data_IF_472294476932
#
_entry.id   IF_472294476932
#
_cell.length_a   1.000
_cell.length_b   1.000
_cell.length_c   1.000
_cell.angle_alpha   90.00
_cell.angle_beta   90.00
_cell.angle_gamma   90.00
#
_symmetry.space_group_name_H-M   'P 1'
#
loop_
_entity.id
_entity.type
_entity.pdbx_description
1 polymer ?
#
# COMPACT_ATOMS: atom_id res chain seq x y z
N UNK A 1 3.70 25.12 -9.41
CA UNK A 1 3.14 25.10 -8.50
C UNK A 1 3.94 25.43 -7.32
N UNK A 2 4.02 26.73 -6.49
CA UNK A 2 4.61 27.11 -5.53
C UNK A 2 3.86 27.49 -4.05
N UNK A 3 2.60 27.25 -4.00
CA UNK A 3 1.68 27.88 -2.64
C UNK A 3 0.77 26.41 -2.39
N UNK A 4 0.18 26.64 -1.10
CA UNK A 4 -0.81 25.86 -0.98
C UNK A 4 -1.72 26.13 -1.58
N UNK A 5 -2.12 27.90 -1.33
CA UNK A 5 -3.34 28.26 -2.16
C UNK A 5 -3.51 27.98 -3.83
N UNK A 6 -2.54 28.01 -4.13
CA UNK A 6 -2.22 27.24 -5.63
C UNK A 6 -3.02 25.89 -5.47
N UNK A 7 -2.28 24.79 -5.15
CA UNK A 7 -3.03 23.96 -5.12
C UNK A 7 -4.47 23.45 -4.61
N UNK A 8 -4.59 24.33 -3.64
CA UNK A 8 -6.64 24.50 -3.49
C UNK A 8 -7.26 24.99 -4.87
N UNK A 9 -6.89 25.86 -5.05
CA UNK A 9 -7.18 26.49 -6.73
C UNK A 9 -6.90 25.17 -8.13
N UNK A 10 -6.13 24.64 -8.07
CA UNK A 10 -6.45 23.14 -8.42
C UNK A 10 -7.38 22.62 -7.87
N UNK A 11 -8.01 21.94 -6.90
CA UNK A 11 -9.02 21.16 -6.25
C UNK A 11 -9.65 21.70 -6.75
N UNK A 12 -10.30 22.73 -6.86
CA UNK A 12 -11.46 23.80 -7.05
C UNK A 12 -11.37 23.81 -8.71
N UNK A 13 -10.41 23.79 -9.58
CA UNK A 13 -10.76 23.42 -11.04
C UNK A 13 -10.78 21.97 -11.39
N UNK A 14 -10.76 21.00 -10.81
CA UNK A 14 -10.78 19.45 -11.00
C UNK A 14 -12.45 19.57 -10.45
N UNK A 15 -12.20 19.64 -9.26
CA UNK A 15 -13.60 19.46 -8.48
C UNK A 15 -15.01 19.73 -8.99
N UNK A 16 -15.16 21.18 -9.06
CA UNK A 16 -16.22 21.96 -9.52
C UNK A 16 -16.21 22.45 -10.94
N UNK A 17 -15.20 22.24 -12.09
CA UNK A 17 -14.87 23.28 -13.06
C UNK A 17 -14.54 22.05 -14.36
N UNK A 18 -14.54 20.92 -13.90
CA UNK A 18 -14.48 19.89 -14.65
C UNK A 18 -12.91 19.55 -15.80
N UNK A 19 -12.37 20.14 -15.11
CA UNK A 19 -10.61 20.35 -15.46
C UNK A 19 -9.81 19.35 -15.51
N UNK A 20 -10.48 17.98 -15.28
CA UNK A 20 -9.87 16.84 -15.18
C UNK A 20 -8.38 16.33 -15.27
N UNK A 21 -8.12 16.46 -16.50
CA UNK A 21 -6.77 16.60 -16.74
C UNK A 21 -5.79 17.78 -16.68
N UNK A 22 -5.83 18.49 -15.91
CA UNK A 22 -5.03 19.64 -15.82
C UNK A 22 -3.66 19.23 -15.29
N UNK A 23 -2.12 19.29 -15.81
CA UNK A 23 -0.75 19.10 -15.43
C UNK A 23 -0.83 19.90 -14.76
N UNK A 24 0.38 19.26 -13.25
CA UNK A 24 0.69 20.18 -12.53
C UNK A 24 1.89 19.76 -12.23
N UNK A 25 2.89 20.82 -11.91
CA UNK A 25 4.34 20.83 -11.42
C UNK A 25 4.65 21.34 -10.68
N UNK A 26 5.15 20.52 -8.98
CA UNK A 26 5.84 21.73 -8.26
C UNK A 26 7.11 21.98 -8.45
N UNK A 27 7.19 23.60 -7.80
CA UNK A 27 8.89 23.98 -8.37
C UNK A 27 9.00 24.73 -6.86
N UNK A 28 8.80 24.02 -5.67
CA UNK A 28 8.53 24.35 -4.66
C UNK A 28 8.03 23.69 -3.71
N UNK A 29 8.76 23.37 -2.48
CA UNK A 29 8.10 22.77 -1.06
C UNK A 29 6.73 23.84 -0.74
N UNK A 30 5.79 23.02 -0.42
CA UNK A 30 4.71 23.53 -0.08
C UNK A 30 3.98 22.98 1.29
N UNK A 31 3.71 23.69 2.33
CA UNK A 31 3.19 23.97 3.70
C UNK A 31 1.86 23.86 3.33
N UNK A 32 1.07 22.62 3.66
CA UNK A 32 -0.58 22.48 4.24
C UNK A 32 -0.80 22.98 5.30
N UNK A 33 0.00 23.11 6.50
CA UNK A 33 -0.11 23.11 7.97
C UNK A 33 -1.66 24.24 8.37
N UNK A 34 -2.90 23.70 8.80
CA UNK A 34 -3.27 24.17 9.05
C UNK A 34 -4.66 24.94 7.84
N UNK A 35 -4.53 24.09 7.05
CA UNK A 35 -5.33 24.05 5.22
C UNK A 35 -6.34 23.26 5.85
N UNK A 36 -7.59 24.02 5.44
CA UNK A 36 -8.56 22.76 5.21
C UNK A 36 -8.75 21.76 3.95
N UNK A 37 -8.27 21.09 3.86
CA UNK A 37 -7.80 19.99 2.69
C UNK A 37 -9.18 19.49 2.18
N UNK A 38 -9.56 19.77 0.76
CA UNK A 38 -10.46 18.90 -0.01
C UNK A 38 -9.41 18.42 -0.86
N UNK A 39 -9.24 17.21 -0.76
CA UNK A 39 -8.53 15.92 -1.91
C UNK A 39 -9.12 16.79 -3.32
N UNK A 40 -7.94 16.55 -4.25
CA UNK A 40 -8.31 16.29 -5.91
C UNK A 40 -8.89 15.57 -6.63
N UNK A 41 -9.94 15.48 -6.92
CA UNK A 41 -10.34 14.15 -7.18
C UNK A 41 -11.24 13.67 -6.44
N UNK A 42 -12.87 13.93 -6.07
CA UNK A 42 -13.66 13.92 -5.00
C UNK A 42 -14.65 12.27 -5.29
N UNK A 43 -14.52 12.05 -6.27
CA UNK A 43 -15.42 10.76 -6.66
C UNK A 43 -15.54 10.67 -8.39
N UNK A 44 -15.63 9.63 -8.38
CA UNK A 44 -15.56 8.78 -10.24
C UNK A 44 -15.75 9.95 -10.90
N UNK A 45 -17.32 11.17 -10.86
CA UNK A 45 -17.25 11.95 -11.83
C UNK A 45 -15.99 12.90 -11.80
N UNK A 46 -15.44 13.21 -10.95
CA UNK A 46 -14.56 14.17 -10.83
C UNK A 46 -12.95 13.88 -10.46
N UNK A 47 -13.01 12.57 -11.12
CA UNK A 47 -11.40 12.06 -11.37
C UNK A 47 -10.50 12.80 -11.47
N UNK A 48 -8.98 12.85 -11.18
CA UNK A 48 -7.93 13.17 -11.81
C UNK A 48 -6.98 12.56 -12.74
N UNK A 49 -7.22 13.21 -13.61
CA UNK A 49 -6.83 12.97 -15.20
C UNK A 49 -5.30 12.89 -15.42
N UNK A 50 -5.24 14.44 -15.23
CA UNK A 50 -3.80 14.66 -15.25
C UNK A 50 -2.92 14.17 -15.04
N UNK A 51 -1.50 14.94 -14.73
CA UNK A 51 0.10 14.77 -14.47
C UNK A 51 0.42 15.59 -13.67
N UNK A 52 0.09 15.02 -12.19
CA UNK A 52 1.00 15.60 -11.17
C UNK A 52 2.62 15.43 -10.82
N UNK A 53 3.37 16.44 -11.31
CA UNK A 53 4.93 16.11 -11.00
C UNK A 53 5.04 17.27 -9.60
N UNK A 54 5.49 16.17 -8.48
CA UNK A 54 6.22 16.69 -7.49
C UNK A 54 7.15 17.24 -7.87
N UNK A 55 8.01 16.89 -8.32
CA UNK A 55 9.69 17.19 -9.20
C UNK A 55 10.51 17.14 -7.91
N UNK A 56 10.06 16.47 -6.79
CA UNK A 56 11.07 15.59 -6.03
C UNK A 56 11.00 16.83 -4.56
N UNK A 57 10.12 17.66 -4.75
CA UNK A 57 9.16 18.55 -3.56
C UNK A 57 8.87 17.85 -2.45
N UNK A 58 8.72 18.39 -1.57
CA UNK A 58 7.60 17.89 -0.33
C UNK A 58 6.13 18.85 0.18
N UNK A 59 6.08 17.83 0.31
CA UNK A 59 4.49 18.79 0.86
C UNK A 59 4.22 18.72 2.30
N UNK A 60 4.49 19.36 3.38
CA UNK A 60 3.83 18.61 4.60
C UNK A 60 2.92 19.45 5.60
N UNK A 61 2.53 18.80 6.38
CA UNK A 61 1.20 19.30 7.11
C UNK A 61 -0.11 18.58 6.42
N UNK A 62 -0.20 18.01 5.31
CA UNK A 62 -1.38 17.73 4.98
C UNK A 62 -2.55 16.93 5.81
N UNK A 63 -3.35 17.51 5.89
CA UNK A 63 -4.95 16.61 6.91
C UNK A 63 -5.91 16.93 6.24
N UNK A 64 -6.73 15.65 6.69
CA UNK A 64 -7.72 15.31 5.82
C UNK A 64 -8.60 14.47 7.02
N UNK A 65 -9.65 15.04 7.10
CA UNK A 65 -10.61 14.70 8.43
C UNK A 65 -12.20 14.79 7.51
N UNK A 66 -12.78 13.60 6.80
CA UNK A 66 -13.55 13.52 6.50
C UNK A 66 -14.77 12.50 6.57
N UNK A 67 -16.23 13.00 6.31
CA UNK A 67 -17.03 11.77 6.11
C UNK A 67 -17.39 11.19 4.70
N UNK A 68 -16.49 11.71 4.28
CA UNK A 68 -16.18 11.37 2.78
C UNK A 68 -15.56 10.21 2.10
N UNK A 69 -16.10 9.55 0.98
CA UNK A 69 -15.42 7.89 0.72
C UNK A 69 -14.12 8.08 0.85
N UNK A 70 -13.78 9.31 -0.15
CA UNK A 70 -11.56 9.58 -0.55
C UNK A 70 -11.38 10.24 0.23
N UNK A 71 -9.85 9.61 1.23
CA UNK A 71 -9.53 10.95 1.34
C UNK A 71 -7.69 10.69 1.38
N UNK A 72 -7.14 11.75 0.75
CA UNK A 72 -5.77 11.52 0.60
C UNK A 72 -5.42 13.10 -0.07
N UNK A 73 -4.24 13.27 -0.41
CA UNK A 73 -4.01 14.91 -1.53
C UNK A 73 -4.90 14.31 -2.77
N UNK A 74 -5.08 13.13 -2.92
CA UNK A 74 -6.22 13.15 -3.88
C UNK A 74 -7.24 11.90 -3.29
N UNK A 75 -8.85 12.64 -3.55
CA UNK A 75 -9.62 11.47 -3.32
C UNK A 75 -9.83 10.40 -4.19
N UNK A 76 -9.69 11.21 -5.87
CA UNK A 76 -9.63 10.10 -6.54
C UNK A 76 -9.07 10.25 -7.51
N UNK A 77 -8.04 9.09 -8.38
CA UNK A 77 -7.13 9.52 -9.68
C UNK A 77 -7.98 7.98 -10.81
N UNK A 78 -8.03 8.55 -11.60
CA UNK A 78 -8.96 8.44 -12.83
C UNK A 78 -7.82 7.13 -13.57
N UNK A 79 -8.23 7.10 -14.35
CA UNK A 79 -7.28 5.75 -15.71
C UNK A 79 -6.55 7.23 -16.30
N UNK A 80 -5.49 6.93 -16.61
CA UNK A 80 -4.29 8.05 -17.16
C UNK A 80 -3.72 9.03 -16.66
N UNK A 81 -4.66 8.83 -15.10
CA UNK A 81 -4.10 10.20 -14.12
C UNK A 81 -2.66 9.59 -13.49
N UNK A 82 -1.90 10.17 -13.71
CA UNK A 82 -0.32 9.83 -12.86
C UNK A 82 0.28 10.96 -11.54
N UNK A 83 0.43 10.02 -10.49
CA UNK A 83 1.22 11.13 -9.24
C UNK A 83 2.39 11.02 -9.38
N UNK A 84 3.72 11.80 -9.26
CA UNK A 84 4.77 11.05 -9.09
C UNK A 84 5.95 12.15 -8.99
N UNK A 85 7.00 11.60 -7.74
CA UNK A 85 8.06 12.06 -7.67
C UNK A 85 7.43 13.76 -6.29
N UNK A 86 7.25 12.86 -5.64
CA UNK A 86 6.34 13.96 -4.43
C UNK A 86 6.77 13.16 -3.03
N UNK A 87 7.37 13.64 -2.11
CA UNK A 87 7.08 13.26 -0.77
C UNK A 87 6.10 13.75 0.23
N UNK A 88 4.87 13.16 0.86
CA UNK A 88 4.32 13.97 1.97
C UNK A 88 4.39 13.75 3.47
N UNK A 89 5.17 14.85 3.77
CA UNK A 89 5.31 14.55 5.44
C UNK A 89 4.30 14.84 6.50
N UNK A 90 4.52 14.01 7.60
CA UNK A 90 2.88 14.06 8.45
C UNK A 90 2.22 14.16 8.27
N UNK A 91 1.56 13.53 7.08
CA UNK A 91 0.31 13.56 6.86
C UNK A 91 -0.91 13.04 8.14
N UNK A 92 -1.98 13.45 8.09
CA UNK A 92 -3.18 13.42 8.70
C UNK A 92 -4.45 13.07 8.28
N UNK A 93 -4.68 11.63 7.54
CA UNK A 93 -5.50 11.50 6.99
C UNK A 93 -6.70 10.00 7.86
N UNK A 94 -7.96 10.53 7.60
CA UNK A 94 -8.73 9.63 8.18
C UNK A 94 -10.19 9.85 7.75
N UNK A 95 -10.50 9.36 7.66
CA UNK A 95 -12.11 8.91 6.88
C UNK A 95 -12.87 8.24 8.02
N UNK A 96 -14.60 8.73 8.12
CA UNK A 96 -15.29 7.61 9.03
C UNK A 96 -16.14 7.06 8.08
N UNK A 97 -16.38 7.17 6.83
CA UNK A 97 -17.26 7.07 5.78
C UNK A 97 -17.43 5.77 6.02
N UNK A 98 -18.02 4.51 5.79
CA UNK A 98 -18.44 3.33 6.08
C UNK A 98 -17.76 2.51 4.68
N UNK A 99 -17.07 2.75 3.75
CA UNK A 99 -16.58 2.35 3.26
C UNK A 99 -15.60 3.12 2.23
N UNK A 100 -15.18 3.95 3.77
CA UNK A 100 -14.22 4.90 3.21
C UNK A 100 -12.74 4.08 2.74
N UNK A 101 -11.85 5.07 1.38
CA UNK A 101 -10.47 4.89 0.99
C UNK A 101 -10.17 5.52 1.50
N UNK A 102 -9.00 5.60 2.36
CA UNK A 102 -7.85 6.48 2.49
C UNK A 102 -6.32 6.53 2.46
N UNK A 103 -5.95 6.96 1.72
CA UNK A 103 -4.25 6.48 1.32
C UNK A 103 -3.43 8.51 1.67
N UNK A 104 -2.42 7.98 1.82
CA UNK A 104 -1.49 9.36 2.06
C UNK A 104 -1.87 10.17 0.25
N UNK A 105 -0.99 9.64 -1.16
CA UNK A 105 -1.44 10.28 -2.01
C UNK A 105 -2.94 9.87 -2.39
N UNK A 106 -3.50 9.05 -2.35
CA UNK A 106 -4.96 8.94 -2.68
C UNK A 106 -5.81 7.59 -1.96
N UNK A 107 -7.31 8.38 -2.11
CA UNK A 107 -8.32 7.12 -1.44
C UNK A 107 -8.38 6.24 -2.54
N UNK A 108 -8.67 6.33 -3.40
CA UNK A 108 -8.96 6.06 -4.61
C UNK A 108 -8.00 5.75 -5.82
N UNK A 109 -7.23 4.35 -6.48
CA UNK A 109 -6.66 4.57 -8.13
C UNK A 109 -7.22 3.97 -8.87
N UNK A 110 -6.78 4.36 -10.34
CA UNK A 110 -6.70 3.70 -11.42
C UNK A 110 -6.13 3.63 -12.13
N UNK A 111 -5.30 4.52 -11.53
CA UNK A 111 -3.96 5.66 -12.71
C UNK A 111 -2.53 4.96 -11.90
N UNK A 112 -1.71 5.68 -11.99
CA UNK A 112 -0.18 5.38 -11.63
C UNK A 112 0.26 6.36 -10.83
N UNK A 113 1.02 5.54 -9.62
CA UNK A 113 2.29 6.74 -8.80
C UNK A 113 2.82 6.18 -8.78
N UNK A 114 3.99 7.16 -8.66
CA UNK A 114 5.28 6.57 -8.99
C UNK A 114 6.09 7.78 -8.26
N UNK A 115 7.44 6.57 -7.44
CA UNK A 115 7.85 7.20 -6.60
C UNK A 115 7.68 8.78 -5.74
N UNK A 116 6.63 8.18 -4.99
CA UNK A 116 6.35 8.71 -3.86
C UNK A 116 6.26 8.15 -2.78
N UNK A 117 7.12 9.04 -1.82
CA UNK A 117 6.77 8.74 -0.12
C UNK A 117 5.96 9.38 1.03
N UNK A 118 5.77 8.24 2.02
CA UNK A 118 4.54 8.95 2.93
C UNK A 118 4.93 9.02 4.36
N UNK A 119 4.68 9.64 5.27
CA UNK A 119 5.45 9.59 6.29
C UNK A 119 3.69 10.28 7.25
N UNK A 120 3.28 9.60 8.43
CA UNK A 120 2.55 10.03 8.89
C UNK A 120 1.33 9.13 9.82
N UNK A 121 0.35 9.58 9.57
CA UNK A 121 -0.85 8.59 10.02
C UNK A 121 -2.08 8.69 8.98
N UNK A 122 -2.63 7.44 8.23
CA UNK A 122 -3.68 7.08 7.73
C UNK A 122 -5.00 5.98 8.46
N UNK A 123 -6.25 6.76 8.97
CA UNK A 123 -6.80 5.76 9.06
C UNK A 123 -8.29 5.80 8.34
N UNK A 124 -9.02 4.32 8.50
CA UNK A 124 -9.93 4.52 8.17
C UNK A 124 -11.15 3.93 9.37
N UNK A 125 -11.91 4.21 9.93
CA UNK A 125 -13.01 4.08 10.98
C UNK A 125 -14.24 3.09 10.66
N UNK A 126 -14.81 2.75 9.34
CA UNK A 126 -15.80 2.40 8.38
C UNK A 126 -15.57 1.27 8.36
N UNK A 127 -16.69 0.23 8.46
CA UNK A 127 -16.55 -1.34 8.29
C UNK A 127 -15.62 -1.84 7.32
N UNK A 128 -16.00 -0.91 6.15
CA UNK A 128 -15.84 -1.93 4.77
C UNK A 128 -15.14 -1.23 4.23
N UNK A 129 -14.03 -0.33 5.08
CA UNK A 129 -13.15 0.89 4.69
C UNK A 129 -11.63 0.49 4.31
N UNK A 130 -10.92 0.83 3.56
CA UNK A 130 -9.51 0.03 3.02
C UNK A 130 -8.58 1.45 3.40
N UNK A 131 -7.48 1.35 4.23
CA UNK A 131 -6.68 2.02 4.54
C UNK A 131 -5.13 1.21 3.91
N UNK A 132 -3.99 2.63 3.37
CA UNK A 132 -3.07 2.15 2.65
C UNK A 132 -1.96 3.54 3.16
N UNK A 133 -0.86 2.96 3.26
CA UNK A 133 0.16 4.14 3.84
C UNK A 133 0.18 5.35 2.36
N UNK A 134 0.55 4.51 1.38
CA UNK A 134 0.22 5.49 0.29
C UNK A 134 -1.23 5.65 -0.78
N UNK A 135 -2.01 4.25 -0.82
CA UNK A 135 -3.49 4.25 -1.61
C UNK A 135 -4.05 3.53 -1.04
N UNK A 136 -5.62 3.64 -0.40
CA UNK A 136 -6.43 3.04 0.07
C UNK A 136 -6.40 1.69 -0.96
N UNK A 137 -7.53 1.91 -1.87
CA UNK A 137 -7.60 0.82 -2.96
C UNK A 137 -7.08 1.40 -4.40
N UNK A 138 -6.14 0.79 -4.89
CA UNK A 138 -5.31 0.70 -5.84
C UNK A 138 -5.81 -0.51 -7.55
N UNK A 139 -7.12 -0.10 -8.18
CA UNK A 139 -8.07 -0.62 -8.85
C UNK A 139 -7.56 -1.01 -10.34
N UNK A 140 -6.08 -0.55 -10.44
CA UNK A 140 -5.71 -0.41 -12.03
C UNK A 140 -4.36 0.31 -11.98
N UNK A 141 -3.60 0.55 -13.27
CA UNK A 141 -2.51 0.87 -13.56
C UNK A 141 -1.58 0.48 -12.59
N UNK A 142 -0.17 1.60 -12.29
CA UNK A 142 0.95 1.37 -11.60
C UNK A 142 1.06 1.85 -10.17
N UNK A 143 1.81 1.10 -9.21
CA UNK A 143 2.19 1.93 -8.48
C UNK A 143 3.95 1.04 -8.58
N UNK A 144 4.41 2.03 -8.41
CA UNK A 144 6.33 1.83 -8.84
C UNK A 144 7.06 2.38 -7.72
N UNK A 145 7.80 2.00 -7.40
CA UNK A 145 8.83 2.76 -6.05
C UNK A 145 8.39 3.45 -5.39
N UNK A 146 7.24 3.43 -4.09
CA UNK A 146 6.78 4.11 -3.20
C UNK A 146 7.15 3.30 -2.27
N UNK A 147 7.10 4.38 -1.25
CA UNK A 147 6.93 3.72 0.38
C UNK A 147 6.33 5.03 1.20
N UNK A 148 6.36 4.22 2.56
CA UNK A 148 5.31 4.43 3.83
C UNK A 148 5.71 4.11 4.73
N UNK A 149 6.12 4.92 5.84
CA UNK A 149 6.48 5.13 6.61
C UNK A 149 5.40 5.22 7.96
N UNK A 150 4.10 5.52 7.63
CA UNK A 150 2.87 5.84 7.83
C UNK A 150 2.25 5.03 8.82
N UNK A 151 1.93 5.14 9.91
CA UNK A 151 0.92 4.04 10.60
C UNK A 151 -0.37 4.34 9.89
N UNK A 152 -0.38 2.86 10.03
CA UNK A 152 -1.90 2.62 9.01
C UNK A 152 -3.01 2.07 10.08
N UNK A 153 -4.52 2.73 10.02
CA UNK A 153 -5.36 1.90 10.85
C UNK A 153 -6.61 2.08 9.75
N UNK A 154 -7.06 0.48 9.99
CA UNK A 154 -8.47 0.03 9.29
C UNK A 154 -9.58 -0.64 9.66
N UNK A 155 -10.74 -0.38 9.65
CA UNK A 155 -11.77 -1.67 10.56
C UNK A 155 -11.88 -2.63 9.25
N UNK A 156 -11.53 -2.87 8.01
CA UNK A 156 -11.53 -3.95 7.10
C UNK A 156 -9.96 -4.41 6.44
N UNK A 157 -9.69 -3.24 5.97
CA UNK A 157 -8.87 -3.75 5.08
C UNK A 157 -6.77 -3.04 5.20
N UNK A 158 -6.29 -3.21 5.54
CA UNK A 158 -5.28 -2.23 6.07
C UNK A 158 -3.65 -2.75 5.88
N UNK A 159 -3.05 -2.11 4.96
CA UNK A 159 -1.68 -2.04 4.25
C UNK A 159 -0.98 -0.83 4.78
N UNK A 160 0.29 -1.59 4.56
CA UNK A 160 1.66 -0.20 4.88
C UNK A 160 1.55 0.68 3.53
N UNK A 161 1.75 0.16 2.10
CA UNK A 161 1.54 1.12 1.09
C UNK A 161 -0.03 0.77 0.39
N UNK A 162 -0.54 -0.52 0.25
CA UNK A 162 -1.90 -0.10 -0.47
C UNK A 162 -2.95 -1.29 0.78
N UNK A 163 -4.11 -0.36 1.40
CA UNK A 163 -5.11 -1.07 1.88
C UNK A 163 -5.95 -2.72 0.97
N UNK A 164 -6.17 -2.35 -0.38
CA UNK A 164 -6.91 -3.33 -1.23
C UNK A 164 -5.65 -3.09 -3.03
N UNK A 165 -5.56 -4.16 -3.33
CA UNK A 165 -5.26 -3.70 -4.89
C UNK A 165 -6.26 -5.30 -5.77
N UNK A 166 -6.63 -4.75 -7.20
CA UNK A 166 -7.35 -5.67 -8.00
C UNK A 166 -6.87 -6.06 -8.89
N UNK A 167 -7.70 -7.03 -9.49
CA UNK A 167 -7.20 -7.13 -10.93
C UNK A 167 -6.52 -5.61 -12.45
N UNK A 168 -5.38 -6.02 -12.79
CA UNK A 168 -4.85 -4.65 -13.28
C UNK A 168 -3.86 -3.76 -13.02
N UNK A 169 -3.79 -4.17 -11.20
CA UNK A 169 -2.65 -3.15 -10.56
C UNK A 169 -1.60 -3.98 -10.60
N UNK A 170 -0.20 -3.61 -10.68
CA UNK A 170 0.82 -3.97 -10.77
C UNK A 170 1.85 -3.00 -10.18
N UNK A 171 2.21 -3.74 -8.43
CA UNK A 171 2.97 -3.12 -7.71
C UNK A 171 4.54 -3.49 -7.78
N UNK A 172 5.43 -2.69 -7.70
CA UNK A 172 6.28 -3.02 -7.96
C UNK A 172 8.29 -1.96 -7.79
N UNK A 173 9.04 -2.81 -6.61
CA UNK A 173 9.45 -1.68 -6.13
C UNK A 173 9.01 -0.31 -4.86
N UNK A 174 8.06 -1.13 -4.29
CA UNK A 174 7.09 -0.67 -3.03
C UNK A 174 7.47 -1.13 -1.79
N UNK A 175 7.70 -0.37 -0.82
CA UNK A 175 7.67 -1.06 0.55
C UNK A 175 7.12 -0.21 2.08
N UNK A 176 7.18 -0.56 2.76
CA UNK A 176 6.47 0.17 4.25
C UNK A 176 7.36 -0.31 5.75
N UNK A 177 7.52 1.23 6.46
CA UNK A 177 8.30 0.44 7.35
C UNK A 177 7.42 1.00 8.59
N UNK A 178 6.36 1.47 8.51
CA UNK A 178 5.31 1.77 9.39
C UNK A 178 4.63 0.84 9.56
N UNK A 179 3.77 0.86 10.85
CA UNK A 179 2.93 -0.29 11.80
C UNK A 179 1.18 -0.20 11.03
N UNK A 180 1.00 -1.04 10.94
CA UNK A 180 -0.75 -1.51 10.59
C UNK A 180 -1.10 -2.25 11.26
N UNK A 181 -2.50 -1.82 11.79
CA UNK A 181 -3.32 -2.05 12.20
C UNK A 181 -4.57 -2.14 12.01
N UNK A 182 -5.19 -3.27 12.04
CA UNK A 182 -6.48 -3.73 11.41
C UNK A 182 -7.24 -3.92 13.33
N UNK A 183 -8.50 -3.30 13.19
CA UNK A 183 -9.23 -3.55 14.65
C UNK A 183 -10.88 -3.72 13.91
N UNK A 184 -11.26 -5.17 13.62
CA UNK A 184 -12.60 -5.39 13.32
C UNK A 184 -13.75 -5.41 14.51
N UNK A 185 -15.10 -4.64 14.22
CA UNK A 185 -16.07 -4.61 15.58
C UNK A 185 -17.22 -5.92 14.41
N UNK A 186 -17.16 -6.19 13.71
CA UNK A 186 -17.95 -7.10 12.74
C UNK A 186 -17.94 -8.69 13.00
N UNK A 187 -18.64 -9.19 13.73
CA UNK A 187 -18.35 -10.85 14.14
C UNK A 187 -18.64 -11.84 12.88
N UNK A 188 -19.00 -11.41 11.81
CA UNK A 188 -19.83 -12.04 10.87
C UNK A 188 -18.49 -12.39 9.34
N UNK A 189 -17.65 -10.66 9.38
CA UNK A 189 -17.14 -10.38 8.19
C UNK A 189 -15.18 -10.98 7.79
N UNK A 190 -14.74 -11.18 7.00
CA UNK A 190 -13.81 -11.45 6.65
C UNK A 190 -12.69 -10.22 6.52
N UNK A 191 -11.50 -10.34 7.55
CA UNK A 191 -10.64 -8.70 7.21
C UNK A 191 -9.46 -9.17 7.18
N UNK A 192 -8.06 -8.45 6.66
CA UNK A 192 -6.94 -8.40 6.26
C UNK A 192 -6.02 -7.22 6.73
N UNK A 193 -5.09 -7.91 7.23
CA UNK A 193 -4.04 -7.05 7.34
C UNK A 193 -2.46 -7.31 6.87
N UNK A 194 -1.91 -6.57 5.88
CA UNK A 194 -0.67 -6.83 5.42
C UNK A 194 0.15 -5.74 5.47
N UNK A 195 1.65 -5.97 5.43
CA UNK A 195 2.47 -5.25 6.33
C UNK A 195 3.17 -4.16 4.47
N UNK A 196 2.85 -4.96 3.20
CA UNK A 196 2.45 -4.20 1.86
C UNK A 196 1.47 -4.35 1.33
N UNK A 197 0.12 -5.03 1.27
CA UNK A 197 -0.94 -4.58 0.79
C UNK A 197 -2.31 -5.84 2.18
N UNK A 198 -3.06 -5.30 2.03
CA UNK A 198 -4.23 -5.64 2.88
C UNK A 198 -4.79 -6.70 2.60
N UNK A 199 -4.88 -6.66 1.07
CA UNK A 199 -5.98 -7.54 0.32
C UNK A 199 -5.22 -7.67 -1.41
N UNK A 200 -4.52 -8.58 -2.09
CA UNK A 200 -4.46 -8.86 -2.87
C UNK A 200 -5.64 -9.46 -4.10
N UNK A 201 -6.74 -8.99 -5.09
CA UNK A 201 -7.37 -9.36 -5.00
C UNK A 201 -6.74 -9.54 -6.99
N UNK A 202 -5.90 -10.18 -7.08
CA UNK A 202 -5.72 -10.61 -8.35
C UNK A 202 -4.43 -9.97 -9.47
N UNK A 203 -3.58 -8.86 -8.42
CA UNK A 203 -2.54 -8.43 -8.65
C UNK A 203 -1.66 -8.92 -8.77
N UNK A 204 -0.76 -8.05 -9.93
CA UNK A 204 1.26 -8.66 -9.65
C UNK A 204 1.77 -7.83 -8.77
N UNK A 205 2.52 -8.27 -7.44
CA UNK A 205 2.72 -7.67 -6.17
C UNK A 205 4.54 -8.09 -6.92
N UNK A 206 5.62 -7.63 -7.05
CA UNK A 206 6.77 -7.93 -6.99
C UNK A 206 7.53 -7.02 -6.75
N UNK A 207 8.93 -7.74 -6.06
CA UNK A 207 10.18 -6.56 -5.31
C UNK A 207 9.60 -5.79 -4.28
N UNK A 208 8.34 -6.17 -3.46
CA UNK A 208 8.13 -5.08 -2.81
C UNK A 208 8.11 -5.83 -0.75
N UNK A 209 8.92 -5.37 0.15
CA UNK A 209 8.55 -5.52 1.47
C UNK A 209 8.05 -4.70 2.62
N UNK A 210 8.24 -5.14 3.81
CA UNK A 210 7.83 -4.27 4.83
C UNK A 210 8.50 -4.56 6.19
N UNK A 211 9.06 -3.56 6.64
CA UNK A 211 9.62 -3.80 8.06
C UNK A 211 8.50 -3.50 9.40
N UNK A 212 7.59 -3.21 9.02
CA UNK A 212 6.67 -2.57 10.19
C UNK A 212 6.26 -3.37 10.89
N UNK A 213 5.60 -3.42 12.03
CA UNK A 213 4.75 -4.53 12.47
C UNK A 213 2.93 -4.25 12.20
N UNK A 214 2.70 -5.78 11.94
CA UNK A 214 1.23 -6.15 11.15
C UNK A 214 0.21 -6.74 12.39
N UNK A 215 -0.63 -5.86 13.04
CA UNK A 215 -1.90 -6.56 14.23
C UNK A 215 -2.85 -6.43 13.36
N UNK A 216 -3.78 -7.55 13.72
CA UNK A 216 -5.29 -7.88 13.42
C UNK A 216 -5.87 -8.15 14.84
N UNK A 217 -6.76 -7.27 15.23
CA UNK A 217 -7.59 -7.65 16.61
C UNK A 217 -8.95 -7.69 16.05
N UNK A 218 -10.26 -8.33 17.03
CA UNK A 218 -11.46 -7.88 16.79
C UNK A 218 -12.40 -8.77 16.21
N UNK A 219 -13.07 -8.77 15.83
CA UNK A 219 -14.26 -9.87 15.84
C UNK A 219 -14.32 -10.44 14.17
N UNK A 220 -15.00 -11.55 13.65
CA UNK A 220 -14.55 -11.95 12.38
C UNK A 220 -13.71 -13.04 12.51
N UNK A 221 -13.31 -13.37 11.19
CA UNK A 221 -12.09 -13.79 10.53
C UNK A 221 -10.87 -12.99 10.45
N UNK A 222 -10.21 -12.83 10.49
CA UNK A 222 -8.72 -11.79 10.36
C UNK A 222 -7.62 -13.16 9.94
N UNK A 223 -7.08 -12.06 8.54
CA UNK A 223 -5.72 -12.99 8.31
C UNK A 223 -4.42 -11.58 8.02
N UNK A 224 -4.12 -12.24 8.34
CA UNK A 224 -2.35 -11.23 8.53
C UNK A 224 -1.43 -11.34 8.33
N UNK A 225 -0.74 -11.12 7.15
CA UNK A 225 0.64 -11.29 6.71
C UNK A 225 1.32 -10.26 7.18
N UNK A 226 2.82 -10.64 6.81
CA UNK A 226 3.91 -9.74 6.59
C UNK A 226 3.83 -9.03 5.44
N UNK A 227 3.23 -9.62 4.48
CA UNK A 227 3.27 -8.80 3.17
C UNK A 227 2.04 -8.77 2.70
N UNK A 228 1.72 -9.39 2.55
CA UNK A 228 -0.10 -9.18 2.27
C UNK A 228 -1.18 -10.00 3.25
N UNK A 229 -2.35 -9.78 3.75
CA UNK A 229 -3.88 -10.10 4.47
C UNK A 229 -3.66 -11.22 3.46
N UNK A 230 -4.51 -11.24 2.60
CA UNK A 230 -4.87 -12.51 1.42
C UNK A 230 -3.87 -12.23 0.02
N UNK A 231 -3.76 -13.64 -0.79
CA UNK A 231 -3.55 -13.35 -2.03
C UNK A 231 -4.63 -14.20 -2.72
N UNK A 232 -5.70 -13.40 -2.55
CA UNK A 232 -6.77 -14.61 -3.86
C UNK A 232 -6.41 -13.94 -5.43
N UNK A 233 -6.23 -15.14 -5.62
CA UNK A 233 -6.20 -15.09 -7.38
C UNK A 233 -4.62 -14.29 -8.29
N UNK A 234 -3.98 -13.79 -7.16
CA UNK A 234 -2.89 -12.64 -7.39
C UNK A 234 -1.64 -13.43 -7.36
N UNK A 235 -0.61 -12.65 -7.94
CA UNK A 235 0.85 -13.09 -7.64
C UNK A 235 1.30 -12.01 -6.74
N UNK A 236 2.66 -13.23 -6.29
CA UNK A 236 3.60 -12.19 -5.07
C UNK A 236 5.25 -12.94 -5.48
N UNK A 237 5.94 -12.09 -6.24
CA UNK A 237 6.77 -12.51 -6.49
C UNK A 237 8.33 -11.71 -5.52
N UNK A 238 9.19 -12.27 -4.96
CA UNK A 238 10.22 -11.76 -4.49
C UNK A 238 9.89 -10.73 -3.90
N UNK A 239 9.02 -11.04 -2.55
CA UNK A 239 8.56 -10.08 -1.36
C UNK A 239 9.27 -10.27 -0.20
N UNK A 240 9.14 -9.64 0.71
CA UNK A 240 9.57 -10.25 2.21
C UNK A 240 9.17 -9.24 3.35
N UNK A 241 9.32 -10.14 4.37
CA UNK A 241 8.70 -9.48 5.85
C UNK A 241 9.95 -9.60 6.82
N UNK A 242 10.24 -8.34 7.20
CA UNK A 242 11.09 -8.52 8.13
C UNK A 242 11.28 -7.38 9.38
N UNK A 243 12.22 -7.86 10.44
CA UNK A 243 11.86 -6.99 12.16
C UNK A 243 10.55 -6.86 12.82
N UNK A 244 9.24 -6.23 12.07
CA UNK A 244 8.33 -5.96 12.64
C UNK A 244 7.91 -7.19 13.29
N UNK A 245 6.95 -7.41 14.36
CA UNK A 245 6.14 -8.79 14.38
C UNK A 245 4.70 -8.92 13.92
N UNK A 246 4.39 -10.07 13.26
CA UNK A 246 2.68 -10.28 12.50
C UNK A 246 2.16 -11.10 13.69
N UNK A 247 1.23 -10.54 13.95
CA UNK A 247 0.17 -10.44 14.96
C UNK A 247 -1.30 -10.82 14.44
N UNK A 248 -2.04 -11.98 14.64
CA UNK A 248 -3.25 -12.41 14.74
C UNK A 248 -4.07 -12.63 15.47
N UNK A 249 -5.32 -11.72 16.20
CA UNK A 249 -6.45 -12.66 16.99
C UNK A 249 -6.37 -14.14 16.87
N UNK A 250 -7.61 -14.09 15.65
CA UNK A 250 -8.49 -15.40 15.34
C UNK A 250 -8.11 -15.04 13.94
N UNK A 251 -8.02 -16.50 13.30
CA UNK A 251 -7.50 -16.69 11.74
C UNK A 251 -6.42 -16.88 11.57
N UNK A 252 -6.26 -16.79 10.70
CA UNK A 252 -4.56 -17.50 10.01
C UNK A 252 -3.60 -16.08 9.85
N UNK A 253 -2.54 -16.40 10.62
CA UNK A 253 -1.44 -15.46 10.38
C UNK A 253 -0.15 -15.80 10.00
N UNK A 254 0.54 -15.52 9.11
CA UNK A 254 1.62 -15.86 8.04
C UNK A 254 2.75 -14.72 7.66
N UNK A 255 3.98 -14.91 8.31
CA UNK A 255 5.43 -14.88 7.81
C UNK A 255 5.18 -13.73 6.95
N UNK A 256 4.29 -14.02 5.54
CA UNK A 256 4.52 -13.82 4.46
C UNK A 256 2.91 -13.12 4.03
N UNK A 257 1.69 -13.96 3.60
CA UNK A 257 0.57 -13.83 3.46
C UNK A 257 0.05 -14.61 4.98
N UNK A 258 -1.21 -13.84 5.46
CA UNK A 258 -2.06 -14.94 6.20
C UNK A 258 -3.01 -15.77 4.88
N UNK A 259 -3.53 -15.37 4.39
CA UNK A 259 -4.01 -16.68 3.27
C UNK A 259 -3.66 -16.41 2.40
N UNK A 260 -3.32 -17.51 1.42
CA UNK A 260 -3.12 -17.98 0.03
C UNK A 260 -4.29 -18.40 -0.97
N UNK A 261 -4.94 -17.78 -1.16
CA UNK A 261 -6.68 -18.33 -1.47
C UNK A 261 -6.80 -19.04 -3.08
N UNK A 262 -7.58 -19.87 -3.16
CA UNK A 262 -8.01 -20.72 -4.71
C UNK A 262 -9.54 -20.62 -4.73
N UNK A 263 -9.36 -19.69 -5.60
CA UNK A 263 -10.93 -19.90 -6.41
C UNK A 263 -11.26 -20.64 -7.28
N UNK A 264 -12.46 -21.45 -7.14
CA UNK A 264 -12.78 -22.31 -8.67
C UNK A 264 -12.94 -21.74 -10.00
N UNK A 265 -12.93 -20.82 -9.88
CA UNK A 265 -13.48 -20.15 -11.53
C UNK A 265 -12.37 -19.04 -11.89
N UNK A 266 -11.65 -18.53 -11.08
CA UNK A 266 -10.87 -17.20 -11.35
C UNK A 266 -9.34 -18.02 -11.30
N UNK A 267 -9.46 -18.93 -10.28
CA UNK A 267 -7.59 -19.33 -10.61
C UNK A 267 -7.53 -19.49 -8.87
N UNK A 268 -6.04 -19.44 -8.88
CA UNK A 268 -5.01 -19.56 -7.81
C UNK A 268 -3.90 -18.51 -7.39
N UNK A 269 -3.74 -17.70 -6.50
CA UNK A 269 -2.75 -17.12 -5.63
C UNK A 269 -1.71 -17.74 -5.96
N UNK A 270 -0.53 -17.15 -6.47
CA UNK A 270 0.94 -17.38 -6.76
C UNK A 270 1.80 -17.00 -5.82
N UNK A 271 2.53 -17.63 -5.29
CA UNK A 271 3.42 -17.08 -4.41
C UNK A 271 5.08 -17.42 -4.92
N UNK A 272 5.86 -16.67 -5.22
CA UNK A 272 7.31 -17.50 -5.54
C UNK A 272 8.35 -16.61 -4.87
N UNK A 273 9.39 -17.19 -4.62
CA UNK A 273 10.18 -16.62 -3.80
C UNK A 273 10.11 -15.51 -2.98
N UNK A 274 9.36 -15.80 -1.74
CA UNK A 274 8.80 -14.70 -1.09
C UNK A 274 9.15 -15.30 0.79
N UNK A 275 9.86 -14.32 1.29
CA UNK A 275 10.77 -14.20 2.29
C UNK A 275 10.05 -13.84 3.83
N UNK A 276 10.71 -14.60 4.91
CA UNK A 276 10.34 -13.67 6.08
C UNK A 276 11.15 -14.06 7.40
N UNK A 277 11.40 -12.92 8.15
CA UNK A 277 12.80 -13.38 9.42
C UNK A 277 12.48 -12.60 9.95
N UNK A 278 12.81 -13.12 11.76
CA UNK A 278 12.46 -12.11 12.65
C UNK A 278 10.81 -11.56 12.93
N UNK A 279 9.85 -11.83 12.38
CA UNK A 279 8.67 -11.42 12.72
C UNK A 279 7.72 -12.40 13.50
N UNK A 280 8.55 -13.05 14.58
CA UNK A 280 7.68 -13.99 14.97
C UNK A 280 6.49 -15.29 14.52
N UNK A 281 6.58 -15.64 13.41
CA UNK A 281 5.74 -16.93 12.63
C UNK A 281 6.62 -17.70 12.45
N UNK A 282 6.32 -18.68 12.48
CA UNK A 282 7.00 -20.02 12.21
C UNK A 282 6.66 -20.29 10.76
N UNK A 283 5.71 -19.93 9.75
CA UNK A 283 4.64 -20.16 8.91
C UNK A 283 4.43 -19.36 8.09
N UNK A 284 5.31 -19.29 6.50
CA UNK A 284 4.96 -18.19 5.46
C UNK A 284 3.71 -17.65 5.16
N UNK A 285 2.62 -19.13 5.11
CA UNK A 285 1.39 -18.67 4.77
C UNK A 285 0.46 -19.39 5.94
N UNK A 286 -0.36 -18.69 6.55
CA UNK A 286 -0.94 -18.78 7.71
C UNK A 286 -2.40 -20.20 6.93
N UNK A 287 -3.28 -19.68 6.30
CA UNK A 287 -3.85 -20.48 5.28
C UNK A 287 -3.47 -20.50 4.16
N UNK A 288 -2.82 -21.82 3.47
CA UNK A 288 -2.66 -22.38 2.21
C UNK A 288 -3.50 -22.84 1.27
N UNK A 289 -4.68 -22.82 0.43
CA UNK A 289 -5.40 -23.25 -0.29
C UNK A 289 -4.78 -24.18 -1.23
N UNK A 290 -3.95 -23.27 -1.74
CA UNK A 290 -3.33 -23.54 -3.34
C UNK A 290 -1.99 -24.52 -2.53
N UNK A 291 -1.78 -24.65 -1.80
CA UNK A 291 -0.64 -25.64 -1.44
C UNK A 291 0.51 -25.54 -2.29
N UNK A 292 1.06 -24.34 -3.03
CA UNK A 292 2.79 -24.53 -3.46
C UNK A 292 3.37 -24.01 -3.15
N UNK A 293 3.68 -23.58 -1.87
CA UNK A 293 4.70 -23.32 -0.97
C UNK A 293 4.73 -21.81 -1.31
N UNK A 294 6.03 -21.74 -1.80
CA UNK A 294 7.08 -20.50 -2.48
C UNK A 294 7.18 -19.24 -1.11
N UNK A 295 7.34 -19.87 -0.18
CA UNK A 295 7.45 -19.02 0.86
C UNK A 295 8.92 -19.89 1.69
N UNK A 296 9.76 -18.90 2.16
CA UNK A 296 10.93 -19.72 2.89
C UNK A 296 11.18 -18.49 4.43
N UNK A 297 11.58 -19.35 5.50
CA UNK A 297 12.10 -18.66 6.85
C UNK A 297 13.34 -18.50 6.54
N UNK A 298 13.83 -17.11 6.76
CA UNK A 298 15.31 -16.76 6.96
C UNK A 298 15.37 -17.33 8.49
N UNK A 299 16.52 -17.86 8.61
CA UNK A 299 17.34 -18.11 10.11
C UNK A 299 18.48 -17.50 10.05
N UNK A 300 18.59 -16.83 11.54
CA UNK A 300 20.28 -16.38 11.81
C UNK A 300 20.71 -15.42 10.91
N UNK A 301 19.33 -14.47 10.64
CA UNK A 301 19.55 -13.54 9.79
C UNK A 301 20.61 -13.61 8.32
N UNK A 302 20.92 -14.89 8.25
CA UNK A 302 21.28 -14.93 7.08
C UNK A 302 20.40 -14.78 5.37
N UNK A 303 20.93 -13.65 5.16
CA UNK A 303 19.81 -12.96 4.05
C UNK A 303 20.22 -13.36 2.48
N UNK A 304 21.32 -13.83 2.68
CA UNK A 304 22.47 -13.81 1.24
C UNK A 304 21.38 -14.89 0.03
N UNK A 305 21.38 -15.87 0.77
CA UNK A 305 20.35 -16.73 -0.11
C UNK A 305 19.14 -16.35 -0.67
N UNK A 306 18.36 -15.74 0.24
CA UNK A 306 17.12 -14.73 0.05
C UNK A 306 17.32 -14.16 -0.98
N UNK A 307 18.20 -13.31 -1.06
CA UNK A 307 18.75 -12.35 -2.28
C UNK A 307 18.95 -13.18 -3.38
N UNK A 308 19.74 -14.10 -3.22
CA UNK A 308 20.31 -15.02 -4.48
C UNK A 308 19.07 -15.19 -5.48
N UNK A 309 18.14 -16.09 -4.63
CA UNK A 309 16.82 -16.17 -4.64
C UNK A 309 15.86 -15.50 -5.35
N UNK A 310 15.26 -14.33 -4.65
CA UNK A 310 14.54 -13.39 -5.33
C UNK A 310 15.19 -12.71 -6.65
N UNK A 311 16.28 -12.59 -6.22
CA UNK A 311 17.22 -11.96 -7.79
C UNK A 311 16.96 -12.82 -8.89
N UNK A 312 16.92 -13.96 -8.86
CA UNK A 312 16.84 -14.95 -9.35
C UNK A 312 15.15 -14.88 -10.24
N UNK A 313 14.32 -14.73 -9.02
CA UNK A 313 12.95 -14.61 -9.40
C UNK A 313 12.32 -13.21 -10.46
N UNK A 314 13.18 -12.00 -9.99
CA UNK A 314 13.39 -10.84 -10.73
C UNK A 314 14.33 -10.55 -11.96
N UNK A 315 15.10 -11.69 -12.31
CA UNK A 315 15.65 -11.63 -13.26
C UNK A 315 15.24 -10.74 -15.03
N UNK A 316 15.21 -9.80 -15.45
CA UNK A 316 14.75 -9.09 -16.26
C UNK A 316 13.88 -8.52 -15.96
N UNK A 317 13.56 -8.23 -14.48
CA UNK A 317 12.04 -7.05 -14.27
C UNK A 317 13.12 -5.85 -14.10
N UNK A 318 13.78 -5.05 -14.05
CA UNK A 318 14.45 -4.21 -13.66
C UNK A 318 14.70 -3.82 -12.70
N UNK A 319 14.65 -4.89 -11.40
CA UNK A 319 14.77 -4.59 -10.03
C UNK A 319 15.88 -5.79 -9.55
N UNK A 320 16.59 -5.68 -8.50
CA UNK A 320 17.35 -6.87 -7.64
C UNK A 320 17.37 -5.88 -6.25
N UNK A 321 17.63 -7.14 -5.66
CA UNK A 321 17.60 -6.55 -4.04
C UNK A 321 19.54 -6.59 -3.95
N UNK A 322 19.99 -5.94 -2.97
CA UNK A 322 21.39 -5.81 -2.35
C UNK A 322 21.49 -6.13 -0.87
N UNK A 323 22.30 -6.38 -0.19
CA UNK A 323 22.95 -6.30 1.31
C UNK A 323 23.64 -5.59 1.22
N UNK A 324 23.47 -4.22 1.67
CA UNK A 324 24.52 -3.21 1.89
C UNK A 324 25.62 -3.33 2.97
N UNK A 325 27.19 -2.82 2.62
CA UNK A 325 27.66 -2.83 3.81
C UNK A 325 27.33 -2.14 5.20
N UNK A 326 27.29 -3.49 6.16
CA UNK A 326 26.92 -3.03 7.57
C UNK A 326 25.41 -3.33 7.50
N UNK A 327 24.40 -3.66 6.57
CA UNK A 327 22.54 -3.78 6.35
C UNK A 327 22.43 -5.36 7.00
N UNK A 328 21.65 -5.48 8.01
CA UNK A 328 21.39 -6.93 8.11
C UNK A 328 20.23 -7.28 7.11
N UNK A 329 19.48 -6.46 6.18
CA UNK A 329 18.65 -6.71 5.74
C UNK A 329 18.68 -6.19 4.44
N UNK A 330 17.90 -6.87 3.20
CA UNK A 330 18.12 -5.92 1.30
C UNK A 330 17.24 -4.90 1.48
N UNK A 331 17.74 -4.30 0.30
CA UNK A 331 17.26 -3.12 0.14
C UNK A 331 17.17 -3.63 -1.36
N UNK A 332 16.09 -2.69 -2.10
CA UNK A 332 16.04 -2.57 -3.60
C UNK A 332 17.14 -1.84 -4.25
N UNK A 333 18.00 -2.06 -5.34
CA UNK A 333 17.83 -1.33 -6.41
C UNK A 333 17.48 -1.08 -8.54
N UNK A 334 17.91 -0.85 -9.00
CA UNK A 334 17.01 -0.85 -9.76
C UNK A 334 18.39 -1.93 -10.66
N UNK A 335 18.43 -2.82 -11.81
CA UNK A 335 19.26 -3.57 -12.76
C UNK A 335 19.54 -2.48 -13.58
N UNK A 336 21.35 -2.98 -13.73
CA UNK A 336 21.94 -2.05 -14.46
C UNK A 336 21.96 -2.39 -16.21
#
# INVERSE_FOLDING_TARGET
MTSAEGLKNIAKLVNEQWNLGINITLTADIDLSGIDWTPIGIDYNHQYKGTFNGGGHTITGLTVTTSDQYAGLFGYIGSGGTVKDVTLEGVQIATTHSVGDAGGVAGYSYGNIENCSVSGSVSVSGMNGFAGGVVGYQSGGFLTECSSSATVNAGNKAGGVAGATNSGAILTACYATGSVTLVSNNDIGTYFAGGVVGSNGGSCIQACYAWGSVTGSGSGTIYVGGVTGTNDVGTLTACYHAKGTVKGSDGATGGVAGRNFKDSMLGSGIITACYWGGNGQEQGIGEDQVGTGGTTMVTDDDWQTAVDAMNAALSGKGWQYELKDGSSLPTLKKEQ
#
